data_IF_596529368909
#
_entry.id   IF_596529368909
#
_cell.length_a   1.000
_cell.length_b   1.000
_cell.length_c   1.000
_cell.angle_alpha   90.00
_cell.angle_beta   90.00
_cell.angle_gamma   90.00
#
_symmetry.space_group_name_H-M   'P 1'
#
loop_
_entity.id
_entity.type
_entity.pdbx_description
1 polymer ?
#
# COMPACT_ATOMS: atom_id res chain seq x y z
N UNK A 1 -23.35 21.43 -8.93
CA UNK A 1 -23.35 20.25 -8.34
C UNK A 1 -22.11 19.32 -7.49
N UNK A 2 -22.51 18.23 -7.28
CA UNK A 2 -21.39 17.74 -6.24
C UNK A 2 -21.85 15.96 -6.91
N UNK A 3 -20.84 15.24 -7.58
CA UNK A 3 -20.82 14.13 -7.56
C UNK A 3 -20.27 13.21 -6.28
N UNK A 4 -21.03 12.23 -5.66
CA UNK A 4 -20.38 11.79 -4.52
C UNK A 4 -20.73 9.90 -4.79
N UNK A 5 -19.96 9.13 -4.94
CA UNK A 5 -19.94 7.81 -5.01
C UNK A 5 -20.40 7.31 -3.42
N UNK A 6 -21.42 6.48 -3.37
CA UNK A 6 -22.10 5.74 -2.31
C UNK A 6 -21.24 4.17 -2.22
N UNK A 7 -20.87 4.00 -3.15
CA UNK A 7 -19.64 2.52 -3.13
C UNK A 7 -18.07 2.65 -3.83
N UNK A 8 -17.94 1.56 -4.39
CA UNK A 8 -16.70 1.66 -5.14
C UNK A 8 -16.59 3.13 -6.06
N UNK A 9 -15.63 3.96 -6.17
CA UNK A 9 -15.39 4.90 -6.32
C UNK A 9 -14.88 5.25 -8.06
N UNK A 10 -13.68 3.64 -7.79
CA UNK A 10 -13.11 3.44 -9.27
C UNK A 10 -11.95 2.18 -9.42
N UNK A 11 -11.38 1.53 -10.09
CA UNK A 11 -10.69 0.33 -10.55
C UNK A 11 -9.23 0.75 -10.38
N UNK A 12 -8.84 -0.39 -11.01
CA UNK A 12 -7.07 -0.29 -10.98
C UNK A 12 -7.19 -0.33 -12.57
N UNK A 13 -6.61 0.77 -13.26
CA UNK A 13 -6.09 1.30 -14.74
C UNK A 13 -5.44 0.18 -15.35
N UNK A 14 -4.25 -0.42 -14.39
CA UNK A 14 -3.67 -1.51 -15.22
C UNK A 14 -4.03 -2.86 -15.36
N UNK A 15 -5.11 -2.99 -14.47
CA UNK A 15 -6.15 -4.11 -14.80
C UNK A 15 -6.92 -4.16 -16.25
N UNK A 16 -7.16 -4.18 -17.47
CA UNK A 16 -7.45 -3.33 -18.24
C UNK A 16 -8.84 -3.59 -18.65
N UNK A 17 -9.20 -4.89 -18.33
CA UNK A 17 -10.57 -5.70 -18.52
C UNK A 17 -11.60 -4.79 -18.51
N UNK A 18 -11.82 -3.81 -17.27
CA UNK A 18 -12.62 -2.47 -17.30
C UNK A 18 -12.52 -1.31 -18.19
N UNK A 19 -11.43 -1.22 -18.67
CA UNK A 19 -11.43 -0.24 -19.59
C UNK A 19 -11.45 -0.51 -20.98
N UNK A 20 -11.25 -1.98 -21.39
CA UNK A 20 -11.11 -2.16 -22.64
C UNK A 20 -13.06 -2.02 -23.11
N UNK A 21 -14.07 -2.85 -21.84
CA UNK A 21 -15.47 -2.54 -21.79
C UNK A 21 -16.18 -1.46 -22.03
N UNK A 22 -14.94 -0.03 -21.28
CA UNK A 22 -16.07 1.14 -21.18
C UNK A 22 -15.30 1.93 -22.85
N UNK A 23 -14.58 1.53 -23.44
CA UNK A 23 -14.51 1.84 -24.52
C UNK A 23 -15.21 0.96 -25.85
N UNK A 24 -15.50 -0.18 -25.88
CA UNK A 24 -16.26 -0.94 -26.76
C UNK A 24 -17.77 -0.19 -26.42
N UNK A 25 -18.32 0.28 -25.34
CA UNK A 25 -19.19 0.75 -25.22
C UNK A 25 -19.75 2.69 -25.56
N UNK A 26 -18.76 2.86 -25.60
CA UNK A 26 -18.35 4.48 -26.13
C UNK A 26 -18.03 5.33 -25.03
N UNK A 27 -17.73 4.84 -23.47
CA UNK A 27 -17.48 5.54 -22.55
C UNK A 27 -16.08 6.16 -22.41
N UNK A 28 -15.03 5.92 -23.58
CA UNK A 28 -13.83 6.35 -23.37
C UNK A 28 -13.47 7.68 -22.77
N UNK A 29 -14.52 8.52 -23.15
CA UNK A 29 -13.95 9.91 -22.76
C UNK A 29 -14.47 10.42 -21.51
N UNK A 30 -15.66 9.59 -20.55
CA UNK A 30 -15.38 9.84 -19.43
C UNK A 30 -14.43 8.84 -18.20
N UNK A 31 -13.74 8.31 -19.02
CA UNK A 31 -12.60 7.44 -17.75
C UNK A 31 -11.40 8.82 -17.39
N UNK A 32 -11.66 9.07 -15.98
CA UNK A 32 -10.74 10.07 -15.54
C UNK A 32 -9.88 9.28 -14.90
N UNK A 33 -9.05 9.66 -14.72
CA UNK A 33 -7.88 9.53 -13.31
C UNK A 33 -7.77 10.15 -12.62
N UNK A 34 -7.50 9.19 -11.21
CA UNK A 34 -7.67 9.87 -9.69
C UNK A 34 -5.80 11.08 -9.64
N UNK A 35 -6.14 12.27 -9.21
CA UNK A 35 -5.15 13.00 -8.55
C UNK A 35 -4.17 11.89 -7.77
N UNK A 36 -2.88 12.10 -7.41
CA UNK A 36 -2.33 11.96 -6.69
C UNK A 36 -1.53 12.57 -5.63
N UNK A 37 -2.08 12.55 -4.29
CA UNK A 37 -2.22 13.42 -3.30
C UNK A 37 -1.33 13.10 -2.32
N UNK A 38 -0.80 13.67 -1.22
CA UNK A 38 -0.24 12.83 0.01
C UNK A 38 -1.51 11.80 0.95
N UNK A 39 -0.99 10.90 1.24
CA UNK A 39 -1.70 9.84 1.88
C UNK A 39 -0.75 9.63 3.51
N UNK A 40 -1.52 9.83 4.78
CA UNK A 40 -1.63 9.60 5.90
C UNK A 40 -2.05 7.98 6.89
N UNK A 41 -1.13 7.67 7.74
CA UNK A 41 -1.36 6.79 8.29
C UNK A 41 -1.79 7.56 9.74
N UNK A 42 -2.94 7.09 10.54
CA UNK A 42 -3.12 7.55 11.65
C UNK A 42 -2.96 6.28 12.78
N UNK A 43 -2.17 6.81 13.44
CA UNK A 43 -1.38 6.18 14.77
C UNK A 43 -0.97 6.92 16.49
N UNK A 44 -1.08 6.87 17.09
CA UNK A 44 -1.04 7.70 18.39
C UNK A 44 -1.63 8.79 18.56
N UNK A 45 -2.64 9.02 18.43
CA UNK A 45 -3.64 9.92 17.86
C UNK A 45 -3.15 11.57 17.23
N UNK A 46 -2.31 11.18 16.23
CA UNK A 46 -1.40 11.83 15.30
C UNK A 46 -1.99 10.83 13.80
N UNK A 47 -1.52 12.01 12.86
CA UNK A 47 -1.23 12.01 11.00
C UNK A 47 -0.16 11.96 10.85
N UNK A 48 0.69 10.59 10.84
CA UNK A 48 1.57 10.45 9.87
C UNK A 48 1.89 10.45 8.34
N UNK A 49 2.33 11.17 7.37
CA UNK A 49 2.41 11.42 6.40
C UNK A 49 3.56 9.43 5.74
N UNK A 50 2.69 8.96 4.79
CA UNK A 50 3.64 7.68 4.55
C UNK A 50 4.55 7.98 3.98
N UNK A 51 5.87 7.30 4.43
CA UNK A 51 6.98 7.68 4.02
C UNK A 51 7.19 7.71 2.26
N UNK A 52 7.54 8.45 1.83
CA UNK A 52 7.71 8.64 0.39
C UNK A 52 9.20 7.09 -0.36
N UNK A 53 8.99 7.10 -1.46
CA UNK A 53 9.64 5.82 -1.80
C UNK A 53 8.71 4.60 -1.05
N UNK A 54 6.99 3.98 -1.34
CA UNK A 54 6.95 2.85 -1.14
C UNK A 54 6.21 2.57 -1.66
N UNK A 55 5.91 1.02 -2.56
CA UNK A 55 4.78 0.95 -3.25
C UNK A 55 3.58 0.19 -2.12
N UNK A 56 2.66 0.17 -1.94
CA UNK A 56 1.71 -0.61 -1.61
C UNK A 56 2.17 -0.85 0.01
N UNK A 57 2.73 0.71 0.27
CA UNK A 57 2.92 0.72 2.18
C UNK A 57 4.37 -0.44 2.39
N UNK A 58 5.25 -0.62 1.40
CA UNK A 58 6.35 -1.52 1.26
C UNK A 58 7.49 -0.23 1.21
N UNK A 59 8.32 -0.19 1.49
CA UNK A 59 9.49 0.58 1.47
C UNK A 59 10.53 0.35 0.71
N UNK A 60 10.46 0.81 -0.33
CA UNK A 60 11.47 0.64 -1.77
C UNK A 60 12.89 1.99 -1.51
N UNK A 61 12.57 2.61 -0.62
CA UNK A 61 14.10 3.19 -0.01
C UNK A 61 14.11 3.08 1.10
N UNK A 62 15.25 3.46 2.06
CA UNK A 62 15.18 2.58 3.35
C UNK A 62 15.69 4.25 4.17
N UNK A 63 15.74 4.98 3.21
CA UNK A 63 16.03 6.80 4.00
C UNK A 63 14.69 6.70 4.50
N UNK A 64 13.69 6.79 4.08
CA UNK A 64 12.21 7.63 4.33
C UNK A 64 11.57 6.74 5.26
N UNK A 65 12.27 5.12 5.81
CA UNK A 65 12.05 4.36 6.62
C UNK A 65 12.76 4.88 7.66
N UNK A 66 14.04 5.48 7.89
CA UNK A 66 14.62 5.43 9.21
C UNK A 66 14.53 6.80 9.70
N UNK A 67 13.53 7.44 8.50
CA UNK A 67 13.49 9.15 9.26
C UNK A 67 12.07 8.85 9.45
N UNK A 68 10.94 8.32 9.43
CA UNK A 68 9.63 8.28 9.76
C UNK A 68 9.49 7.98 11.45
N UNK A 69 8.86 8.97 11.80
CA UNK A 69 8.52 8.52 13.49
C UNK A 69 6.92 7.98 13.77
N UNK A 70 6.53 7.07 12.55
CA UNK A 70 5.13 6.29 12.78
C UNK A 70 6.14 5.10 13.55
N UNK A 71 7.08 4.67 13.21
CA UNK A 71 7.72 3.62 13.52
C UNK A 71 9.03 3.74 14.77
N UNK A 72 8.90 3.00 16.09
CA UNK A 72 9.79 3.23 16.93
C UNK A 72 11.34 3.20 17.01
N UNK A 73 12.63 3.65 17.75
CA UNK A 73 13.91 3.01 16.99
C UNK A 73 13.72 1.39 17.22
N UNK A 74 13.11 1.12 18.63
CA UNK A 74 12.83 -0.53 18.38
C UNK A 74 12.43 -1.07 17.23
N UNK A 75 11.33 -0.90 17.05
CA UNK A 75 10.58 -1.35 15.96
C UNK A 75 11.20 -0.93 14.60
N UNK A 76 12.11 -1.02 14.02
CA UNK A 76 13.23 -0.50 13.46
C UNK A 76 13.81 -1.10 13.42
N UNK A 77 14.96 -1.31 14.30
CA UNK A 77 15.78 -2.14 14.44
C UNK A 77 15.43 -3.63 14.48
N UNK A 78 14.31 -3.95 14.88
CA UNK A 78 13.25 -5.53 14.73
C UNK A 78 12.96 -5.43 13.31
N UNK A 79 12.42 -4.25 12.75
CA UNK A 79 11.99 -4.41 11.12
C UNK A 79 13.30 -4.94 10.13
N UNK A 80 14.88 -4.00 10.74
CA UNK A 80 15.57 -4.38 10.05
C UNK A 80 16.43 -5.83 10.09
N UNK A 81 16.06 -6.42 11.10
CA UNK A 81 16.45 -8.44 11.13
C UNK A 81 15.97 -8.82 9.91
N UNK A 82 15.07 -8.45 9.21
CA UNK A 82 14.40 -9.21 8.47
C UNK A 82 15.88 -9.29 6.94
N UNK A 83 16.38 -8.39 6.45
CA UNK A 83 17.07 -8.65 6.11
C UNK A 83 18.53 -9.43 5.85
N UNK A 84 18.39 -10.38 7.32
CA UNK A 84 19.26 -11.55 7.28
C UNK A 84 18.48 -12.75 8.00
N UNK A 85 16.96 -12.55 7.59
CA UNK A 85 16.10 -13.80 8.12
C UNK A 85 15.98 -14.91 6.39
N UNK A 86 16.52 -15.79 6.61
CA UNK A 86 16.12 -16.70 5.25
C UNK A 86 14.54 -16.51 5.18
N UNK A 87 13.77 -16.81 3.57
CA UNK A 87 12.90 -17.13 2.99
C UNK A 87 11.69 -18.08 4.29
N UNK A 88 10.80 -17.22 4.24
CA UNK A 88 10.05 -18.32 5.19
C UNK A 88 9.25 -19.24 4.18
N UNK A 89 9.64 -20.87 4.52
CA UNK A 89 8.98 -22.05 4.16
C UNK A 89 7.24 -21.96 4.26
N UNK A 90 6.59 -21.77 2.86
CA UNK A 90 5.11 -22.09 2.73
C UNK A 90 4.86 -23.44 3.65
N UNK A 91 4.49 -24.52 4.47
CA UNK A 91 4.34 -25.66 4.80
C UNK A 91 2.89 -26.02 3.59
N UNK A 92 1.44 -25.17 3.95
CA UNK A 92 0.43 -25.55 3.45
C UNK A 92 -0.06 -24.82 2.18
N UNK A 93 1.29 -24.02 1.70
CA UNK A 93 0.64 -22.88 0.29
C UNK A 93 0.21 -21.62 0.58
N UNK A 94 -0.53 -21.96 1.74
CA UNK A 94 -1.02 -20.22 1.96
C UNK A 94 -0.68 -20.09 3.35
N UNK A 95 -0.51 -18.66 3.86
CA UNK A 95 -0.45 -18.04 5.43
C UNK A 95 -0.97 -16.76 5.32
N UNK A 96 -1.81 -16.16 6.46
CA UNK A 96 -2.18 -14.94 6.15
C UNK A 96 -1.24 -13.77 6.82
N UNK A 97 -1.27 -13.34 5.31
CA UNK A 97 -0.30 -12.15 5.71
C UNK A 97 0.15 -11.17 6.98
N UNK A 98 -1.22 -10.71 8.28
CA UNK A 98 -0.38 -10.52 9.60
C UNK A 98 0.40 -10.95 9.95
N UNK A 99 0.13 -12.64 10.16
CA UNK A 99 1.04 -13.86 10.65
C UNK A 99 2.71 -14.17 9.93
N UNK A 100 2.55 -14.02 8.63
CA UNK A 100 3.87 -13.06 8.13
C UNK A 100 4.66 -12.25 8.18
N UNK A 101 4.20 -11.45 8.60
CA UNK A 101 4.25 -9.79 8.57
C UNK A 101 4.87 -9.88 10.35
N UNK A 102 4.10 -10.05 10.70
CA UNK A 102 4.52 -10.44 12.88
C UNK A 102 5.76 -11.27 12.83
N UNK A 103 5.65 -12.75 11.98
CA UNK A 103 6.80 -13.15 12.06
C UNK A 103 7.87 -12.77 11.49
N UNK A 104 8.14 -11.75 10.47
CA UNK A 104 9.27 -11.27 9.67
C UNK A 104 9.80 -9.81 10.15
N UNK A 105 8.74 -9.32 10.54
CA UNK A 105 8.88 -7.50 10.90
C UNK A 105 8.45 -7.05 12.44
N UNK A 106 8.43 -8.06 12.95
CA UNK A 106 7.84 -7.70 14.49
C UNK A 106 6.48 -7.45 14.70
#
# INVERSE_FOLDING_TARGET
GYMIELGPESYLGRKTIMTELAKDIGLEQDIVTNTTGQSYIFAKNKLYPIPGGSIMGIPTDIKPFVTTKLISPLGKLRAGLDLLKKHTQMQDGDISVGAFFRARLG
#
